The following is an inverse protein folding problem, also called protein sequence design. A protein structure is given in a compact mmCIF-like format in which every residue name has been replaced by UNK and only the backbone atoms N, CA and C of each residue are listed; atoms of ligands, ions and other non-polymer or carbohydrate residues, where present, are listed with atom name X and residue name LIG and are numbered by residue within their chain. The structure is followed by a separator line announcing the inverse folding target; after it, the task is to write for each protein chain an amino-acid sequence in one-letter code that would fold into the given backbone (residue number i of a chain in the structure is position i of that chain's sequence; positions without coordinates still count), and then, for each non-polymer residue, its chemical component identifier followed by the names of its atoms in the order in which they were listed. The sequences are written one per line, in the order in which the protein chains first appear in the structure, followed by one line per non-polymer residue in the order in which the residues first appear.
data_IF_752818703156
#
_entry.id   IF_752818703156
#
_cell.length_a   1.000
_cell.length_b   1.000
_cell.length_c   1.000
_cell.angle_alpha   90.00
_cell.angle_beta   90.00
_cell.angle_gamma   90.00
#
_symmetry.space_group_name_H-M   'P 1'
#
loop_
_entity.id
_entity.type
_entity.pdbx_description
1 polymer ?
#
# COMPACT_ATOMS: atom_id res chain seq x y z
N UNK A 1 11.38 -8.81 2.70
CA UNK A 1 11.88 -10.29 2.77
C UNK A 1 10.82 -10.46 4.21
N UNK A 2 11.15 -9.19 5.26
CA UNK A 2 10.58 -9.81 6.47
C UNK A 2 9.60 -10.36 6.96
N UNK A 3 8.43 -10.23 6.02
CA UNK A 3 6.77 -11.05 5.93
C UNK A 3 7.03 -12.74 5.47
N UNK A 4 7.73 -12.93 4.86
CA UNK A 4 8.85 -14.20 4.07
C UNK A 4 9.04 -14.63 5.57
N UNK A 5 10.21 -14.12 6.37
CA UNK A 5 10.18 -14.79 7.70
C UNK A 5 9.57 -14.82 8.83
N UNK A 6 8.78 -14.37 8.93
CA UNK A 6 7.72 -14.26 9.80
C UNK A 6 7.28 -15.08 9.64
N UNK A 7 6.16 -15.55 8.29
CA UNK A 7 5.81 -16.81 7.58
C UNK A 7 6.12 -17.91 8.24
N UNK A 8 7.74 -18.52 8.16
CA UNK A 8 8.30 -19.51 8.62
C UNK A 8 8.52 -19.32 10.02
N UNK A 9 7.81 -18.34 10.33
CA UNK A 9 8.08 -18.93 12.47
C UNK A 9 6.57 -18.72 13.10
N UNK A 10 6.01 -18.26 12.09
CA UNK A 10 4.18 -17.91 12.92
C UNK A 10 3.56 -19.55 13.35
N UNK A 11 2.74 -19.37 14.72
CA UNK A 11 2.12 -20.30 14.86
C UNK A 11 0.71 -19.95 14.48
N UNK A 12 0.20 -20.81 13.94
CA UNK A 12 -1.21 -20.22 13.31
C UNK A 12 -2.25 -20.24 14.39
N UNK A 13 -1.85 -21.51 15.30
CA UNK A 13 -2.96 -21.98 16.47
C UNK A 13 -3.26 -20.80 17.90
N UNK A 14 -1.69 -19.76 17.61
CA UNK A 14 -2.23 -18.54 18.06
C UNK A 14 -3.04 -17.22 17.54
N UNK A 15 -3.63 -17.95 16.50
CA UNK A 15 -4.84 -16.94 15.69
C UNK A 15 -3.97 -16.17 14.36
N UNK A 16 -4.52 -15.33 13.90
CA UNK A 16 -4.07 -14.98 12.41
C UNK A 16 -2.95 -14.07 12.03
N UNK A 17 -1.78 -13.97 11.51
CA UNK A 17 -0.63 -13.67 11.47
C UNK A 17 -1.02 -12.01 10.75
N UNK A 18 -0.75 -10.90 11.51
CA UNK A 18 -1.21 -9.65 11.16
C UNK A 18 0.40 -8.83 11.13
N UNK A 19 1.18 -8.11 10.72
CA UNK A 19 2.01 -7.50 10.31
C UNK A 19 2.02 -6.35 9.59
N UNK A 20 3.23 -5.31 10.16
CA UNK A 20 3.74 -4.12 9.33
C UNK A 20 5.54 -4.25 9.76
N UNK A 21 5.59 -3.97 8.22
CA UNK A 21 7.46 -3.95 8.46
C UNK A 21 7.81 -2.58 7.57
N UNK A 22 7.71 -1.80 8.41
CA UNK A 22 8.71 -0.68 8.27
C UNK A 22 10.31 -1.13 7.49
N UNK A 23 11.48 -0.38 6.90
CA UNK A 23 12.29 -0.35 6.33
C UNK A 23 12.61 0.55 5.23
N UNK A 24 14.41 0.28 5.19
CA UNK A 24 15.36 0.95 4.66
C UNK A 24 15.20 -0.26 3.44
N UNK A 25 14.84 0.23 1.79
CA UNK A 25 15.18 -0.69 0.91
C UNK A 25 15.92 0.08 -0.41
N UNK A 26 16.59 -0.92 -1.23
CA UNK A 26 17.18 -0.20 -1.76
C UNK A 26 17.13 -1.03 -3.34
N UNK A 27 17.16 0.01 -4.21
CA UNK A 27 16.80 -0.46 -5.88
C UNK A 27 18.10 0.22 -6.63
N UNK A 28 18.47 -0.14 -7.89
CA UNK A 28 19.02 0.29 -8.52
C UNK A 28 18.72 1.43 -9.58
N UNK A 29 18.50 2.25 -9.03
CA UNK A 29 18.04 3.42 -9.28
C UNK A 29 19.03 4.56 -9.71
N UNK A 30 18.90 5.46 -10.32
CA UNK A 30 19.64 6.38 -10.56
C UNK A 30 19.23 7.53 -10.05
N UNK A 31 19.79 8.27 -8.71
CA UNK A 31 19.36 9.23 -7.80
C UNK A 31 19.45 10.51 -8.73
N UNK A 32 17.83 11.13 -9.11
CA UNK A 32 17.40 12.07 -9.59
C UNK A 32 16.37 12.73 -8.36
N UNK A 33 15.26 13.91 -9.35
CA UNK A 33 14.80 14.51 -8.29
C UNK A 33 13.38 13.78 -7.80
N UNK A 34 13.60 12.63 -8.31
CA UNK A 34 12.00 11.73 -7.98
C UNK A 34 12.04 10.52 -7.56
N UNK A 35 13.72 10.05 -7.81
CA UNK A 35 13.90 8.79 -7.41
C UNK A 35 15.59 8.92 -6.74
N UNK A 36 15.32 7.96 -5.55
CA UNK A 36 16.87 7.19 -4.58
C UNK A 36 17.05 5.78 -4.60
N UNK A 37 18.15 5.54 -5.27
CA UNK A 37 18.88 4.45 -5.18
C UNK A 37 18.43 3.56 -3.40
N UNK A 38 18.07 4.64 -2.17
CA UNK A 38 17.86 4.25 -0.57
C UNK A 38 16.68 4.83 -0.77
N UNK A 39 15.65 4.27 -0.06
CA UNK A 39 14.49 4.71 0.48
C UNK A 39 13.56 4.11 1.57
N UNK A 40 12.57 4.76 2.05
CA UNK A 40 11.36 3.59 2.92
C UNK A 40 10.79 3.42 2.73
N UNK A 41 10.63 1.89 2.44
CA UNK A 41 9.34 1.73 1.98
C UNK A 41 8.62 0.81 3.74
N UNK A 42 7.06 0.75 3.69
CA UNK A 42 5.98 -0.05 4.77
C UNK A 42 5.88 -0.87 3.89
N UNK A 43 5.44 -2.18 4.27
CA UNK A 43 4.67 -3.16 3.87
C UNK A 43 3.53 -4.42 4.81
N UNK A 44 2.48 -4.40 4.33
CA UNK A 44 1.70 -4.84 5.80
C UNK A 44 1.58 -6.29 4.96
N UNK A 45 0.79 -7.23 5.70
CA UNK A 45 0.98 -8.68 5.37
C UNK A 45 -0.42 -9.09 6.40
N UNK A 46 -1.21 -9.65 6.11
CA UNK A 46 -2.84 -10.60 6.57
C UNK A 46 -2.60 -11.27 6.32
N UNK A 47 -2.56 -12.61 6.99
CA UNK A 47 -3.12 -13.97 6.99
C UNK A 47 -4.23 -14.55 8.08
N UNK A 48 -5.22 -15.54 7.33
CA UNK A 48 -6.01 -14.95 8.20
C UNK A 48 -7.09 -16.11 7.30
N UNK A 49 -7.60 -16.87 8.21
CA UNK A 49 -9.36 -17.30 7.67
C UNK A 49 -10.04 -16.52 6.98
N UNK A 50 -10.90 -16.28 5.78
CA UNK A 50 -12.15 -15.53 5.42
C UNK A 50 -11.59 -13.87 5.33
N UNK A 51 -10.27 -14.01 4.63
CA UNK A 51 -9.54 -12.68 4.39
C UNK A 51 -9.87 -12.46 3.05
N UNK A 52 -10.62 -11.53 2.80
CA UNK A 52 -11.51 -10.73 1.61
C UNK A 52 -10.12 -9.82 1.13
N UNK A 53 -10.96 -9.41 -0.18
CA UNK A 53 -10.62 -7.90 -0.87
C UNK A 53 -11.42 -6.91 -0.05
N UNK A 54 -12.15 -7.17 0.25
CA UNK A 54 -13.19 -5.90 0.96
C UNK A 54 -12.49 -5.61 2.64
N UNK A 55 -11.80 -6.61 3.07
CA UNK A 55 -11.04 -6.01 4.46
C UNK A 55 -9.40 -5.16 3.54
N UNK A 56 -8.63 -5.81 2.44
CA UNK A 56 -7.81 -5.57 1.95
C UNK A 56 -8.07 -3.54 2.07
N UNK A 57 -9.18 -3.45 0.98
CA UNK A 57 -9.66 -1.89 0.65
C UNK A 57 -10.19 -1.39 2.19
N UNK A 58 -10.95 -2.06 3.33
CA UNK A 58 -11.19 -0.83 4.33
C UNK A 58 -10.12 -0.69 4.75
N UNK A 59 -8.97 -1.72 5.16
CA UNK A 59 -7.27 -1.51 5.80
C UNK A 59 -6.82 -0.85 5.00
N UNK A 60 -6.92 -0.19 3.68
CA UNK A 60 -6.20 0.73 2.73
C UNK A 60 -7.23 2.21 2.94
N UNK A 61 -8.41 2.26 3.25
CA UNK A 61 -8.81 3.19 3.63
C UNK A 61 -8.98 3.63 4.61
N UNK A 62 -8.56 3.29 5.95
CA UNK A 62 -8.50 3.45 7.02
C UNK A 62 -7.27 3.72 7.13
N UNK A 63 -5.97 3.27 6.77
CA UNK A 63 -4.74 3.77 6.72
C UNK A 63 -4.75 5.01 5.74
N UNK A 64 -5.41 5.50 4.66
CA UNK A 64 -5.54 6.89 4.41
C UNK A 64 -6.08 8.13 4.55
N UNK A 65 -7.34 7.75 5.82
CA UNK A 65 -7.76 8.29 6.78
C UNK A 65 -7.13 8.84 7.45
N UNK A 66 -5.99 8.02 8.05
CA UNK A 66 -5.00 8.39 9.41
C UNK A 66 -3.81 9.05 8.93
N UNK A 67 -3.49 8.75 7.39
CA UNK A 67 -2.38 9.75 6.81
C UNK A 67 -2.59 11.04 6.58
N UNK A 68 -3.99 10.95 5.84
CA UNK A 68 -4.10 12.53 4.88
C UNK A 68 -5.50 12.87 5.10
N UNK A 69 -6.33 12.73 6.29
CA UNK A 69 -7.43 12.90 6.43
C UNK A 69 -9.08 12.47 5.71
N UNK A 70 -10.35 12.51 6.85
CA UNK A 70 -11.28 11.82 6.23
C UNK A 70 -11.74 12.31 5.06
N UNK A 71 -10.90 13.00 4.46
CA UNK A 71 -12.00 13.65 2.43
C UNK A 71 -11.61 13.07 1.74
N UNK A 72 -10.77 11.78 1.60
CA UNK A 72 -9.78 10.84 0.57
C UNK A 72 -10.63 10.07 0.62
N UNK A 73 -10.98 9.59 -1.13
CA UNK A 73 -11.60 7.98 -1.39
C UNK A 73 -10.34 7.01 -2.08
N UNK A 74 -10.03 6.17 -1.39
CA UNK A 74 -9.59 5.05 -2.29
C UNK A 74 -10.47 4.14 -2.93
N UNK A 75 -9.68 4.10 -4.29
CA UNK A 75 -10.05 3.14 -5.50
C UNK A 75 -8.81 2.47 -5.54
N UNK A 76 -9.10 0.94 -5.87
CA UNK A 76 -8.47 0.09 -6.23
C UNK A 76 -8.07 -0.25 -7.58
N UNK A 77 -7.07 -0.17 -8.40
CA UNK A 77 -7.07 -0.80 -9.85
C UNK A 77 -6.40 -1.74 -10.18
N UNK A 78 -7.00 -3.19 -11.17
CA UNK A 78 -6.57 -4.20 -11.77
C UNK A 78 -4.81 -3.80 -11.73
N UNK A 79 -3.75 -4.66 -11.32
CA UNK A 79 -2.87 -4.74 -11.63
C UNK A 79 -1.82 -5.75 -11.74
N UNK A 80 -0.56 -6.12 -11.68
CA UNK A 80 0.05 -7.01 -11.57
C UNK A 80 1.32 -7.35 -10.80
N UNK A 81 1.46 -7.95 -9.76
CA UNK A 81 2.11 -8.15 -8.60
C UNK A 81 2.90 -9.83 -8.80
N UNK A 82 4.05 -10.03 -8.89
CA UNK A 82 4.23 -11.72 -8.94
C UNK A 82 4.28 -12.26 -7.32
N UNK A 83 3.72 -11.71 -6.52
CA UNK A 83 3.32 -12.43 -5.25
C UNK A 83 1.85 -11.64 -4.80
N UNK A 84 1.52 -11.56 -5.37
CA UNK A 84 -0.30 -11.23 -4.66
C UNK A 84 -1.29 -11.73 -6.23
N UNK A 85 -2.14 -12.81 -5.84
CA UNK A 85 -3.04 -12.66 -6.81
C UNK A 85 -4.41 -12.76 -6.03
N UNK A 86 -5.93 -11.75 -6.38
CA UNK A 86 -5.21 -10.84 -7.51
C UNK A 86 -4.70 -9.82 -7.28
N UNK A 87 -4.16 -8.92 -7.92
CA UNK A 87 -3.27 -8.27 -7.67
C UNK A 87 -4.14 -6.55 -7.84
N UNK A 88 -3.53 -5.54 -7.36
CA UNK A 88 -4.29 -4.38 -7.47
C UNK A 88 -3.51 -3.31 -7.01
N UNK A 89 -3.42 -2.01 -8.02
CA UNK A 89 -2.52 -0.64 -7.56
C UNK A 89 -3.91 0.00 -6.81
N UNK A 90 -3.68 0.92 -5.87
CA UNK A 90 -4.57 1.62 -4.78
C UNK A 90 -3.86 3.27 -5.34
N UNK A 91 -5.25 3.96 -5.50
CA UNK A 91 -4.97 5.34 -5.78
C UNK A 91 -6.06 6.36 -4.17
N UNK A 92 -5.55 7.32 -4.23
CA UNK A 92 -5.70 7.95 -3.00
C UNK A 92 -6.68 9.36 -4.28
N UNK A 93 -7.67 9.78 -3.65
CA UNK A 93 -8.06 11.20 -4.45
C UNK A 93 -6.91 12.60 -3.99
N UNK A 94 -6.70 13.03 -4.97
CA UNK A 94 -5.35 14.04 -5.05
C UNK A 94 -5.76 14.64 -3.57
N UNK A 95 -5.10 14.75 -2.73
CA UNK A 95 -5.18 15.54 -1.39
C UNK A 95 -4.79 17.19 -1.58
N UNK A 96 -4.46 17.48 -2.24
CA UNK A 96 -4.27 19.19 -3.08
C UNK A 96 -5.42 19.59 -3.18
N UNK A 97 -6.45 18.64 -4.71
CA UNK A 97 -7.62 19.02 -5.23
C UNK A 97 -8.70 18.53 -4.91
N UNK A 98 -8.57 17.95 -4.08
CA UNK A 98 -9.81 16.61 -4.15
C UNK A 98 -10.73 16.39 -5.13
N UNK A 99 -9.86 15.78 -6.33
CA UNK A 99 -10.37 15.13 -7.17
C UNK A 99 -10.27 16.37 -8.93
N UNK A 100 -10.50 17.75 -8.17
CA UNK A 100 -10.59 18.40 -9.23
C UNK A 100 -9.43 18.54 -10.11
N UNK A 101 -8.80 17.87 -10.12
CA UNK A 101 -7.31 17.60 -11.10
C UNK A 101 -6.14 18.99 -10.91
N UNK A 102 -5.40 18.77 -10.70
CA UNK A 102 -3.99 19.92 -10.59
C UNK A 102 -2.77 18.81 -11.25
N UNK A 103 -1.52 19.84 -11.02
CA UNK A 103 -0.34 19.30 -11.42
C UNK A 103 0.55 18.22 -10.74
N UNK A 104 -0.20 18.47 -9.54
CA UNK A 104 0.15 17.38 -8.99
C UNK A 104 0.13 15.81 -8.88
N UNK A 105 -1.17 15.55 -9.19
CA UNK A 105 -2.04 14.32 -9.78
C UNK A 105 -2.05 14.08 -10.95
N UNK A 106 -1.16 14.95 -12.04
CA UNK A 106 -1.42 15.32 -13.85
C UNK A 106 -2.35 15.18 -14.65
N UNK A 107 -3.64 16.25 -13.38
CA UNK A 107 -4.83 16.19 -13.69
C UNK A 107 -5.69 14.96 -14.16
N UNK A 108 -5.56 14.05 -12.90
CA UNK A 108 -6.27 12.95 -12.74
C UNK A 108 -7.51 13.32 -11.95
N UNK A 109 -7.16 13.78 -10.79
CA UNK A 109 -7.57 14.10 -9.60
C UNK A 109 -7.15 12.75 -8.80
N UNK A 110 -6.24 11.34 -9.42
CA UNK A 110 -6.05 10.82 -8.00
C UNK A 110 -4.32 10.78 -8.00
N UNK A 111 -4.09 10.28 -6.85
CA UNK A 111 -2.86 10.08 -6.84
C UNK A 111 -2.48 8.34 -6.32
N UNK A 112 -1.70 7.59 -7.06
CA UNK A 112 -1.21 6.63 -6.81
C UNK A 112 -0.31 6.54 -5.77
N UNK A 113 -0.76 5.73 -4.83
CA UNK A 113 0.14 5.48 -3.50
C UNK A 113 0.65 4.13 -3.33
#
# INVERSE_FOLDING_TARGET
PMQARMLETHDFSKGPLKMVSPGKVYRRDTDDATHSHQFHQVEGMVIGKHVTMADLKGTLEVVAQELFGDELDVRLRPSYFPFTEPSVEADITCFNCHGRGCAICKHTGWIEV
#
